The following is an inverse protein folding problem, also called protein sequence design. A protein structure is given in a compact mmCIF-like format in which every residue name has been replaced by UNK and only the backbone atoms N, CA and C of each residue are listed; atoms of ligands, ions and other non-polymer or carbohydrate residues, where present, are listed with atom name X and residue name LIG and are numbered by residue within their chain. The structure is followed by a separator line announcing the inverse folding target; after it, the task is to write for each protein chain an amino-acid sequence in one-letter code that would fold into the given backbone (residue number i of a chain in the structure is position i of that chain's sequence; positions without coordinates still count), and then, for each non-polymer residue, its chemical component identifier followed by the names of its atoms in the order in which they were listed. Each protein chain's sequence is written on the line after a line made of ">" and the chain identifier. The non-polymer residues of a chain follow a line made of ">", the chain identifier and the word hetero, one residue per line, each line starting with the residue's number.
data_IF_807913066461
#
_entry.id   IF_807913066461
#
_cell.length_a   1.000
_cell.length_b   1.000
_cell.length_c   1.000
_cell.angle_alpha   90.00
_cell.angle_beta   90.00
_cell.angle_gamma   90.00
#
_symmetry.space_group_name_H-M   'P 1'
#
loop_
_entity.id
_entity.type
_entity.pdbx_description
1 polymer ?
#
# COMPACT_ATOMS: atom_id res chain seq x y z
N UNK A 1 1.46 5.28 -1.14
CA UNK A 1 2.59 5.42 -0.21
C UNK A 1 3.53 4.19 -0.25
N UNK A 2 4.57 4.03 -0.30
CA UNK A 2 5.22 2.76 -0.10
C UNK A 2 6.03 2.89 0.93
N UNK A 3 5.81 2.97 2.53
CA UNK A 3 6.77 2.94 3.51
C UNK A 3 7.62 2.00 4.24
N UNK A 4 9.10 2.58 4.39
CA UNK A 4 10.13 1.17 5.28
C UNK A 4 9.31 0.89 5.99
N UNK A 5 9.20 -0.88 5.92
CA UNK A 5 8.00 -1.88 6.81
C UNK A 5 8.87 -1.83 7.85
N UNK A 6 7.86 -1.46 9.48
CA UNK A 6 8.12 -2.22 10.24
C UNK A 6 7.47 -3.48 10.00
N UNK A 7 7.90 -4.72 10.94
CA UNK A 7 7.67 -6.06 11.23
C UNK A 7 5.76 -5.48 11.65
N UNK A 8 5.74 -4.44 12.58
CA UNK A 8 4.04 -4.24 13.03
C UNK A 8 3.13 -3.88 11.87
N UNK A 9 3.87 -2.68 10.95
CA UNK A 9 3.37 -2.30 9.40
C UNK A 9 2.98 -3.50 8.63
N UNK A 10 3.40 -4.38 8.35
CA UNK A 10 3.14 -5.78 7.75
C UNK A 10 2.38 -6.52 8.40
N UNK A 11 2.73 -6.64 10.01
CA UNK A 11 1.16 -7.58 10.45
C UNK A 11 0.03 -6.61 10.25
N UNK A 12 0.19 -5.65 10.32
CA UNK A 12 -1.42 -4.69 10.43
C UNK A 12 -1.79 -4.72 8.82
N UNK A 13 -1.20 -4.84 8.11
CA UNK A 13 -1.20 -4.60 6.31
C UNK A 13 -2.06 -6.37 6.21
N UNK A 14 -1.81 -7.60 7.04
CA UNK A 14 -2.47 -8.66 6.62
C UNK A 14 -3.73 -8.84 7.34
N UNK A 15 -4.51 -7.85 7.69
CA UNK A 15 -5.58 -7.94 8.64
C UNK A 15 -6.86 -7.23 6.84
N UNK A 16 -7.23 -8.57 6.65
CA UNK A 16 -8.18 -8.54 5.12
C UNK A 16 -9.23 -7.49 5.21
N UNK A 17 -9.92 -6.86 6.85
CA UNK A 17 -10.67 -5.75 6.89
C UNK A 17 -10.07 -4.18 6.13
N UNK A 18 -8.56 -4.21 6.69
CA UNK A 18 -8.11 -2.87 6.71
C UNK A 18 -7.13 -2.52 5.29
N UNK A 19 -7.57 -2.93 4.17
CA UNK A 19 -7.13 -3.10 2.65
C UNK A 19 -7.93 -1.96 2.07
N UNK A 20 -7.40 -0.80 1.91
CA UNK A 20 -7.67 -0.05 0.98
C UNK A 20 -8.44 1.39 2.17
N UNK A 21 -7.92 1.17 3.26
CA UNK A 21 -8.38 1.53 4.38
C UNK A 21 -7.65 3.07 4.35
N UNK A 22 -8.03 4.65 3.82
CA UNK A 22 -7.50 5.64 3.73
C UNK A 22 -6.50 5.61 4.78
N UNK A 23 -6.84 5.31 5.81
CA UNK A 23 -6.21 5.62 7.74
C UNK A 23 -5.28 4.68 8.28
N UNK A 24 -5.69 3.71 7.16
CA UNK A 24 -4.78 2.11 8.33
C UNK A 24 -3.92 1.32 7.22
N UNK A 25 -4.35 1.26 6.07
CA UNK A 25 -3.89 1.07 4.99
C UNK A 25 -2.28 1.73 4.49
N UNK A 26 -1.25 1.61 5.18
CA UNK A 26 -0.51 2.08 4.58
C UNK A 26 -0.26 2.14 2.79
N UNK A 27 -0.49 1.20 2.09
CA UNK A 27 -0.69 1.08 0.19
C UNK A 27 -1.79 1.36 0.15
N UNK A 28 -2.56 2.22 0.92
CA UNK A 28 -4.37 2.47 -0.15
C UNK A 28 -3.79 3.90 -0.48
N UNK A 29 -4.58 3.70 -1.93
CA UNK A 29 -4.15 4.48 -2.82
C UNK A 29 -5.84 5.57 -2.77
N UNK A 30 -6.76 5.31 -1.80
CA UNK A 30 -7.68 6.31 -1.60
C UNK A 30 -7.50 7.10 -0.53
N UNK A 31 -8.08 8.20 -0.61
CA UNK A 31 -8.78 9.27 0.15
C UNK A 31 -9.44 9.49 0.77
N UNK A 32 -9.96 9.77 1.63
CA UNK A 32 -11.24 9.83 2.70
C UNK A 32 -11.62 11.58 1.69
N UNK A 33 -13.63 11.42 2.00
CA UNK A 33 -13.85 12.76 0.81
C UNK A 33 -13.59 14.24 1.62
N UNK A 34 -13.25 13.67 3.09
CA UNK A 34 -13.17 14.59 3.74
C UNK A 34 -11.82 15.63 3.60
N UNK A 35 -10.50 14.57 3.21
CA UNK A 35 -9.60 14.79 3.07
C UNK A 35 -9.24 15.11 1.84
N UNK A 36 -9.89 14.82 1.04
CA UNK A 36 -9.53 15.49 -0.45
C UNK A 36 -10.30 16.44 -0.83
N UNK A 37 -11.17 17.20 0.01
CA UNK A 37 -11.77 18.25 -0.23
C UNK A 37 -11.28 19.42 0.61
N UNK A 38 -10.52 19.17 1.64
CA UNK A 38 -8.91 20.11 2.08
C UNK A 38 -7.81 19.89 1.19
N UNK A 39 -7.93 19.46 0.27
CA UNK A 39 -6.54 19.34 -0.40
C UNK A 39 -6.25 20.51 -1.55
N UNK A 40 -5.24 21.03 -1.68
CA UNK A 40 -4.93 22.20 -2.43
C UNK A 40 -4.99 22.06 -4.09
N UNK A 41 -5.82 22.48 -4.95
CA UNK A 41 -5.86 22.00 -6.07
C UNK A 41 -4.25 21.38 -7.15
N UNK A 42 -3.58 22.14 -6.07
CA UNK A 42 -2.30 21.59 -7.18
C UNK A 42 -1.70 20.00 -6.82
N UNK A 43 -2.17 20.06 -5.27
CA UNK A 43 -1.27 18.91 -4.51
C UNK A 43 -2.50 17.31 -5.19
N UNK A 44 -4.10 18.03 -5.43
CA UNK A 44 -5.09 17.03 -6.29
C UNK A 44 -4.12 16.63 -7.79
N UNK A 45 -4.05 17.72 -8.60
CA UNK A 45 -2.96 17.57 -9.35
C UNK A 45 -1.61 16.48 -9.34
N UNK A 46 -0.95 16.40 -8.73
CA UNK A 46 -0.13 15.94 -8.04
C UNK A 46 -0.60 14.32 -8.10
N UNK A 47 -1.54 14.03 -7.26
CA UNK A 47 -2.25 12.71 -7.45
C UNK A 47 -2.31 12.05 -8.65
N UNK A 48 -3.54 13.20 -9.42
CA UNK A 48 -3.71 12.72 -10.76
C UNK A 48 -2.55 12.35 -11.97
N UNK A 49 -1.33 12.84 -11.50
CA UNK A 49 -0.10 12.68 -12.10
C UNK A 49 0.41 11.27 -11.94
N UNK A 50 -0.29 11.32 -10.25
CA UNK A 50 0.65 10.09 -9.56
C UNK A 50 0.07 8.40 -9.99
N UNK A 51 -1.22 8.87 -10.22
CA UNK A 51 -2.07 8.04 -10.61
C UNK A 51 -1.64 7.43 -12.03
N UNK A 52 -1.25 8.35 -12.68
CA UNK A 52 -0.35 7.26 -14.27
C UNK A 52 0.94 6.24 -13.79
N UNK A 53 1.03 5.67 -14.57
CA UNK A 53 1.70 4.61 -14.34
C UNK A 53 3.75 5.33 -14.39
N UNK A 54 3.56 6.46 -15.35
CA UNK A 54 4.72 6.96 -15.85
C UNK A 54 4.64 7.63 -14.79
N UNK A 55 3.75 9.03 -14.25
CA UNK A 55 3.94 9.48 -12.74
C UNK A 55 4.46 8.85 -12.08
N UNK A 56 3.63 8.00 -11.53
CA UNK A 56 4.21 6.80 -10.57
C UNK A 56 5.86 6.39 -10.46
N UNK A 57 6.20 6.43 -11.10
CA UNK A 57 7.20 6.00 -11.51
C UNK A 57 8.37 6.85 -10.87
N UNK A 58 7.78 8.62 -11.29
CA UNK A 58 8.52 9.80 -11.39
C UNK A 58 8.66 10.15 -9.60
N UNK A 59 6.96 10.22 -9.28
CA UNK A 59 6.68 11.11 -8.35
C UNK A 59 6.92 10.09 -6.88
N UNK A 60 6.76 8.62 -7.18
CA UNK A 60 6.30 7.91 -6.40
C UNK A 60 7.83 8.03 -5.43
N UNK A 61 8.73 7.95 -5.90
CA UNK A 61 10.23 8.06 -5.18
C UNK A 61 10.28 9.01 -4.33
N UNK A 62 10.01 10.20 -4.79
CA UNK A 62 10.31 11.41 -3.86
C UNK A 62 8.98 11.36 -2.88
N UNK A 63 7.82 11.26 -3.22
CA UNK A 63 6.96 11.31 -2.24
C UNK A 63 7.32 10.04 -0.86
N UNK A 64 7.43 9.23 -1.40
CA UNK A 64 8.02 8.11 -0.58
C UNK A 64 9.23 9.05 0.52
N UNK A 65 10.34 8.88 -0.49
CA UNK A 65 11.54 10.25 0.49
C UNK A 65 10.53 10.67 1.61
N UNK A 66 9.48 11.92 0.79
CA UNK A 66 9.10 12.57 1.91
C UNK A 66 8.67 12.25 3.31
N UNK A 67 7.89 10.90 3.03
CA UNK A 67 6.67 10.58 4.04
C UNK A 67 8.11 9.94 5.16
N UNK A 68 9.17 9.48 4.69
CA UNK A 68 9.80 8.64 5.47
C UNK A 68 10.92 10.01 6.43
N UNK A 69 11.32 11.10 5.89
CA UNK A 69 11.80 12.22 6.39
C UNK A 69 10.53 12.36 7.57
N UNK A 70 9.29 12.70 6.78
CA UNK A 70 8.38 13.06 7.62
C UNK A 70 8.14 12.12 9.53
N UNK A 71 7.77 10.88 8.81
CA UNK A 71 8.24 9.68 9.88
C UNK A 71 9.44 9.90 10.72
N UNK A 72 10.41 9.97 10.21
CA UNK A 72 11.89 10.03 10.72
C UNK A 72 11.61 11.60 11.93
N UNK A 73 10.92 12.78 11.32
CA UNK A 73 10.76 13.78 12.54
C UNK A 73 9.90 13.71 13.09
N UNK A 74 8.74 13.03 13.03
CA UNK A 74 7.54 12.23 14.32
C UNK A 74 8.19 11.61 15.38
N UNK A 75 9.16 10.92 14.87
CA UNK A 75 9.34 9.84 15.90
C UNK A 75 10.13 10.80 16.79
N UNK A 76 11.13 11.85 16.73
CA UNK A 76 12.04 12.70 17.78
C UNK A 76 10.60 14.21 17.93
N UNK A 77 9.87 14.12 17.40
CA UNK A 77 9.19 14.94 18.49
C UNK A 77 8.13 14.29 19.44
N UNK A 78 7.55 13.70 19.32
CA UNK A 78 6.81 12.76 19.79
C UNK A 78 7.41 11.59 21.00
N UNK A 79 8.91 12.08 20.86
CA UNK A 79 9.73 11.01 21.84
C UNK A 79 9.57 9.26 21.98
N UNK A 80 9.40 8.60 20.63
CA UNK A 80 9.65 7.65 20.95
C UNK A 80 10.37 6.92 20.65
N UNK A 81 10.86 6.61 21.66
CA UNK A 81 12.55 5.67 21.79
C UNK A 81 12.55 4.26 21.28
N UNK A 82 12.20 3.89 20.53
CA UNK A 82 12.09 2.50 19.85
C UNK A 82 12.13 3.43 18.28
N UNK A 83 11.34 4.03 17.93
CA UNK A 83 11.44 4.63 16.69
C UNK A 83 12.92 5.13 16.51
N UNK A 84 12.99 6.35 17.42
CA UNK A 84 14.34 7.10 17.43
C UNK A 84 15.45 5.83 17.15
N UNK A 85 15.48 5.17 17.98
CA UNK A 85 16.60 4.36 18.45
C UNK A 85 16.76 3.67 17.06
N UNK A 86 15.72 2.88 16.04
CA UNK A 86 15.96 2.43 14.80
C UNK A 86 16.38 3.30 13.95
N UNK A 87 16.26 4.48 13.77
CA UNK A 87 16.59 5.96 13.19
C UNK A 87 17.76 5.94 13.10
N UNK A 88 18.37 6.34 14.67
CA UNK A 88 19.51 6.23 14.44
C UNK A 88 20.59 5.35 14.29
N UNK A 89 20.71 3.61 13.76
CA UNK A 89 21.12 2.72 13.75
C UNK A 89 20.99 2.96 11.80
N UNK A 90 19.25 3.19 11.01
CA UNK A 90 19.49 3.34 10.12
C UNK A 90 20.40 4.30 9.77
N UNK A 91 20.45 5.61 9.92
CA UNK A 91 20.93 6.67 9.49
C UNK A 91 22.86 6.47 9.80
N UNK A 92 23.24 5.46 10.99
CA UNK A 92 24.69 4.95 11.08
C UNK A 92 25.24 4.39 10.07
N UNK A 93 24.25 3.27 10.15
CA UNK A 93 24.36 2.22 8.92
C UNK A 93 24.52 2.78 7.73
N UNK A 94 23.89 3.94 7.34
CA UNK A 94 23.62 4.29 6.06
C UNK A 94 24.70 5.54 5.86
N UNK A 95 25.64 6.45 6.77
CA UNK A 95 26.37 7.00 6.77
C UNK A 95 27.94 5.98 6.94
N UNK A 96 27.98 4.87 7.48
CA UNK A 96 29.17 3.83 7.46
C UNK A 96 28.97 3.56 5.91
N UNK A 97 27.79 2.89 5.37
CA UNK A 97 27.98 2.76 4.10
C UNK A 97 28.46 3.72 2.71
N UNK A 98 27.82 5.15 2.93
CA UNK A 98 28.82 6.19 2.63
C UNK A 98 29.97 6.37 2.43
N UNK A 99 30.57 6.28 3.97
CA UNK A 99 31.65 6.56 3.85
C UNK A 99 32.85 4.98 3.38
N UNK A 100 31.97 4.29 3.54
CA UNK A 100 32.93 2.98 2.61
C UNK A 100 33.00 3.15 1.19
N UNK A 101 32.19 3.52 0.72
CA UNK A 101 31.62 3.69 -1.09
C UNK A 101 32.77 5.07 -1.55
N UNK A 102 32.64 6.28 -0.43
CA UNK A 102 33.74 7.15 -0.83
C UNK A 102 35.25 6.98 -0.93
N UNK A 103 35.55 5.61 0.33
CA UNK A 103 36.70 4.97 0.03
C UNK A 103 37.26 4.02 -1.15
N UNK A 104 35.77 3.58 -1.85
CA UNK A 104 36.21 3.39 -3.32
C UNK A 104 36.28 4.63 -4.63
N UNK A 105 35.86 5.96 -4.14
CA UNK A 105 36.06 6.39 -5.29
C UNK A 105 34.10 6.75 -5.66
N UNK A 106 33.29 5.97 -5.13
CA UNK A 106 31.81 6.06 -5.51
C UNK A 106 31.26 7.38 -4.89
N UNK A 107 30.95 8.16 -6.00
CA UNK A 107 29.89 9.33 -5.52
C UNK A 107 28.66 9.02 -4.72
N UNK A 108 28.06 9.45 -3.29
CA UNK A 108 27.45 9.27 -2.77
C UNK A 108 25.90 9.91 -4.14
N UNK A 109 26.19 10.81 -4.59
CA UNK A 109 24.91 11.29 -5.19
C UNK A 109 24.88 10.42 -6.31
N UNK A 110 25.48 9.98 -7.15
CA UNK A 110 25.79 8.89 -7.62
C UNK A 110 24.59 7.75 -7.74
N UNK A 111 24.80 7.22 -5.84
CA UNK A 111 24.44 6.55 -5.84
C UNK A 111 22.94 6.72 -5.68
N UNK A 112 22.46 7.19 -4.85
CA UNK A 112 21.26 7.79 -4.93
C UNK A 112 20.62 8.03 -6.36
N UNK A 113 21.17 9.12 -6.84
CA UNK A 113 20.25 8.99 -7.94
C UNK A 113 20.00 8.18 -9.11
N UNK A 114 21.33 7.66 -9.78
CA UNK A 114 21.71 6.16 -10.15
C UNK A 114 21.31 4.67 -10.04
N UNK A 115 21.30 4.34 -8.49
CA UNK A 115 20.80 3.34 -7.94
C UNK A 115 19.76 2.85 -7.25
N UNK A 116 19.78 3.55 -6.21
CA UNK A 116 19.03 4.08 -5.35
C UNK A 116 17.21 4.30 -5.68
N UNK A 117 17.18 5.48 -7.16
CA UNK A 117 16.37 5.97 -7.04
C UNK A 117 15.48 5.13 -8.23
N UNK A 118 16.41 4.28 -9.40
CA UNK A 118 15.77 3.81 -10.30
C UNK A 118 15.28 2.20 -9.49
N UNK A 119 15.81 1.81 -8.44
CA UNK A 119 15.16 0.81 -7.43
C UNK A 119 13.99 1.31 -6.55
N UNK A 120 13.81 1.98 -6.18
CA UNK A 120 12.67 2.77 -5.20
C UNK A 120 11.62 3.05 -6.45
N UNK A 121 12.05 2.88 -7.81
CA UNK A 121 10.92 3.21 -8.88
C UNK A 121 10.33 2.40 -9.62
N UNK A 122 11.40 0.76 -9.29
CA UNK A 122 11.07 -0.33 -9.85
C UNK A 122 10.04 -0.73 -8.62
N UNK A 123 9.61 -0.70 -7.42
CA UNK A 123 9.01 -1.16 -6.87
C UNK A 123 7.58 -0.15 -6.58
N UNK A 124 7.57 0.52 -7.53
CA UNK A 124 6.38 1.11 -7.74
C UNK A 124 5.43 0.35 -8.97
N UNK A 125 6.36 -0.33 -9.69
CA UNK A 125 6.09 -0.90 -10.76
C UNK A 125 4.92 -2.06 -10.12
N UNK A 126 5.73 -2.88 -9.08
CA UNK A 126 5.03 -3.91 -8.23
C UNK A 126 3.75 -3.54 -7.80
N UNK A 127 3.48 -2.62 -7.15
CA UNK A 127 2.49 -1.77 -6.43
C UNK A 127 1.60 -0.70 -7.40
N UNK A 128 1.74 -1.20 -8.60
CA UNK A 128 0.74 -0.14 -9.45
C UNK A 128 -0.58 -0.85 -9.66
N UNK A 129 -1.51 -0.46 -8.79
CA UNK A 129 -2.86 -0.88 -9.21
C UNK A 129 -3.11 -2.27 -8.70
N UNK A 130 -2.25 -3.10 -7.34
CA UNK A 130 -2.10 -3.54 -6.61
C UNK A 130 -3.20 -3.97 -5.69
N UNK A 131 -4.10 -3.05 -5.51
CA UNK A 131 -5.46 -3.07 -4.81
C UNK A 131 -6.08 -1.81 -5.38
N UNK A 132 -7.48 -2.73 -5.43
CA UNK A 132 -8.63 -2.11 -5.88
C UNK A 132 -9.19 -2.32 -4.49
N UNK A 133 -10.51 -1.13 -4.35
CA UNK A 133 -11.47 -0.41 -3.51
C UNK A 133 -12.64 -1.93 -4.22
N UNK A 134 -13.02 -2.96 -3.16
CA UNK A 134 -13.99 -3.88 -3.54
C UNK A 134 -14.86 -4.06 -2.16
N UNK A 135 -16.21 -4.33 -2.07
CA UNK A 135 -16.73 -5.19 -0.95
C UNK A 135 -16.05 -6.01 -0.13
N UNK A 136 -16.02 -7.19 -1.41
CA UNK A 136 -15.31 -8.44 -1.16
C UNK A 136 -13.50 -7.94 -0.86
N UNK A 137 -13.04 -8.39 0.42
CA UNK A 137 -11.95 -8.48 0.26
C UNK A 137 -10.47 -9.21 -0.61
N UNK A 138 -11.50 -10.36 -1.02
CA UNK A 138 -10.48 -11.24 -1.94
C UNK A 138 -10.45 -10.46 -3.26
N UNK A 139 -11.63 -9.92 -3.30
CA UNK A 139 -11.47 -8.71 -4.63
C UNK A 139 -10.87 -7.63 -4.68
N UNK A 140 -10.36 -7.13 -3.80
CA UNK A 140 -9.17 -5.93 -3.48
C UNK A 140 -7.78 -6.08 -4.07
N UNK A 141 -7.33 -7.43 -4.07
CA UNK A 141 -6.26 -7.44 -4.10
C UNK A 141 -5.72 -7.92 -5.74
N UNK A 142 -5.09 -7.50 -6.57
CA UNK A 142 -4.88 -8.39 -8.70
C UNK A 142 -3.66 -9.34 -7.93
N UNK A 143 -4.14 -10.78 -9.27
CA UNK A 143 -3.19 -11.58 -9.46
C UNK A 143 -2.90 -11.09 -11.07
N UNK A 144 -1.67 -11.02 -10.88
CA UNK A 144 -0.93 -10.41 -11.96
C UNK A 144 -0.51 -12.00 -12.01
N UNK A 145 -0.37 -12.37 -14.01
CA UNK A 145 0.36 -13.76 -14.07
C UNK A 145 1.65 -12.88 -15.16
N UNK A 146 2.91 -12.32 -14.36
CA UNK A 146 3.92 -12.22 -15.08
C UNK A 146 4.39 -13.07 -15.36
N UNK A 147 5.56 -12.33 -16.32
CA UNK A 147 6.30 -13.30 -16.98
C UNK A 147 7.60 -13.26 -16.13
N UNK A 148 8.62 -14.37 -16.40
CA UNK A 148 9.56 -14.80 -15.57
C UNK A 148 10.42 -14.11 -14.94
N UNK A 149 10.68 -12.70 -15.24
CA UNK A 149 11.69 -12.02 -14.98
C UNK A 149 10.89 -11.10 -13.51
N UNK A 150 9.88 -10.50 -13.86
CA UNK A 150 9.18 -9.64 -12.92
C UNK A 150 8.95 -11.05 -11.73
N UNK A 151 8.72 -12.42 -11.94
CA UNK A 151 8.18 -13.06 -10.92
C UNK A 151 9.58 -13.35 -10.50
N UNK A 152 11.07 -13.44 -10.64
CA UNK A 152 11.82 -13.21 -9.84
C UNK A 152 12.07 -12.25 -9.11
N UNK A 153 12.11 -11.20 -9.54
CA UNK A 153 12.29 -9.44 -9.48
C UNK A 153 11.43 -9.29 -8.12
N UNK A 154 10.41 -10.04 -8.00
CA UNK A 154 9.40 -9.47 -7.15
C UNK A 154 8.60 -11.03 -6.45
N UNK A 155 9.58 -11.98 -6.18
CA UNK A 155 9.43 -13.59 -5.48
C UNK A 155 8.57 -13.33 -5.70
N UNK A 156 7.37 -13.80 -6.54
CA UNK A 156 6.12 -14.36 -7.28
C UNK A 156 5.13 -13.78 -6.66
N UNK A 157 5.51 -12.09 -5.12
CA UNK A 157 4.50 -11.82 -5.04
C UNK A 157 3.41 -11.04 -5.81
N UNK A 158 3.52 -11.05 -7.03
CA UNK A 158 2.64 -10.92 -8.00
C UNK A 158 1.04 -11.96 -7.85
N UNK A 159 1.00 -12.79 -7.43
CA UNK A 159 -0.16 -13.36 -6.64
C UNK A 159 -0.43 -12.63 -5.35
N UNK A 160 -0.37 -11.97 -5.42
CA UNK A 160 -0.92 -11.40 -3.25
C UNK A 160 -1.90 -11.65 -3.16
N UNK A 161 -2.98 -12.20 -3.68
CA UNK A 161 -4.09 -12.47 -3.15
C UNK A 161 -3.90 -13.94 -2.14
N UNK A 162 -2.81 -14.83 -3.01
CA UNK A 162 -2.18 -16.12 -2.60
C UNK A 162 -1.70 -16.11 -1.43
N UNK A 163 -1.02 -14.81 -1.38
CA UNK A 163 0.13 -14.37 -0.04
C UNK A 163 -1.24 -14.30 1.31
N UNK A 164 -2.07 -13.19 0.47
CA UNK A 164 -3.12 -12.77 1.64
C UNK A 164 -3.51 -14.01 2.52
N UNK A 165 -3.76 -14.91 1.59
CA UNK A 165 -4.50 -16.30 2.03
C UNK A 165 -3.54 -16.86 3.05
N UNK A 166 -2.55 -17.25 2.62
CA UNK A 166 -1.29 -17.84 3.11
C UNK A 166 0.04 -17.26 3.41
N UNK A 167 0.09 -16.46 4.62
CA UNK A 167 0.92 -15.19 4.52
C UNK A 167 2.13 -16.15 5.06
N UNK A 168 2.18 -17.62 5.58
CA UNK A 168 3.56 -18.00 5.45
C UNK A 168 3.93 -19.15 5.17
N UNK A 169 3.25 -19.07 3.55
CA UNK A 169 3.60 -19.75 2.53
C UNK A 169 4.96 -19.20 1.89
N UNK A 170 5.98 -19.56 1.93
CA UNK A 170 7.66 -19.29 1.40
C UNK A 170 7.23 -18.78 -0.41
N UNK A 171 8.01 -17.72 -0.92
CA UNK A 171 7.34 -17.17 -1.90
C UNK A 171 7.70 -17.60 -3.09
N UNK A 172 8.39 -18.77 -3.00
CA UNK A 172 8.56 -19.59 -4.35
C UNK A 172 7.65 -20.49 -4.27
N UNK A 173 6.29 -20.87 -3.33
CA UNK A 173 5.23 -21.62 -3.62
C UNK A 173 3.93 -20.89 -4.14
N UNK A 174 4.10 -19.48 -4.29
CA UNK A 174 3.02 -18.92 -3.96
C UNK A 174 2.40 -19.35 -5.71
N UNK A 175 3.29 -19.29 -6.72
CA UNK A 175 2.80 -19.83 -8.13
C UNK A 175 1.99 -20.83 -8.41
N UNK A 176 2.89 -21.71 -7.56
CA UNK A 176 2.20 -22.79 -7.37
C UNK A 176 0.90 -23.41 -7.00
N UNK A 177 0.71 -22.61 -6.32
CA UNK A 177 -0.90 -22.85 -5.39
C UNK A 177 -1.60 -21.99 -6.30
N UNK A 178 -1.80 -20.83 -6.69
CA UNK A 178 -1.87 -20.08 -7.44
C UNK A 178 -2.61 -20.78 -8.92
N UNK A 179 -1.73 -21.64 -9.40
CA UNK A 179 -1.64 -22.48 -10.92
C UNK A 179 -2.87 -24.05 -10.06
N UNK A 180 -2.74 -24.54 -9.31
CA UNK A 180 -3.15 -25.77 -8.65
C UNK A 180 -4.86 -24.90 -8.11
N UNK A 181 -5.29 -24.07 -8.30
CA UNK A 181 -6.44 -23.02 -7.88
C UNK A 181 -7.23 -22.45 -8.58
N UNK A 182 -6.17 -22.31 -9.65
CA UNK A 182 -6.51 -20.53 -10.66
C UNK A 182 -7.85 -20.40 -10.67
N UNK A 183 -8.62 -21.12 -11.52
CA UNK A 183 -10.11 -20.67 -11.66
C UNK A 183 -10.66 -20.31 -10.20
N UNK A 184 -10.66 -21.02 -9.01
CA UNK A 184 -11.06 -20.71 -7.83
C UNK A 184 -10.62 -18.98 -7.44
N UNK A 185 -9.29 -18.70 -7.16
CA UNK A 185 -8.42 -17.57 -7.33
C UNK A 185 -9.74 -16.37 -8.46
N UNK A 186 -9.69 -16.67 -9.37
CA UNK A 186 -9.90 -15.43 -10.46
C UNK A 186 -11.34 -15.15 -9.98
N UNK A 187 -11.65 -16.22 -9.59
CA UNK A 187 -13.48 -16.13 -8.78
C UNK A 187 -13.49 -15.26 -7.39
N UNK A 188 -12.79 -15.61 -6.92
CA UNK A 188 -12.92 -15.02 -5.71
C UNK A 188 -11.83 -13.56 -6.02
N UNK A 189 -11.41 -12.91 -6.54
CA UNK A 189 -10.86 -11.80 -7.08
C UNK A 189 -11.66 -10.85 -8.00
N UNK A 190 -13.07 -11.79 -8.18
CA UNK A 190 -14.60 -10.84 -9.10
C UNK A 190 -13.42 -10.78 -10.40
N UNK A 191 -12.84 -11.37 -11.09
CA UNK A 191 -11.73 -11.55 -12.23
C UNK A 191 -10.76 -10.15 -12.12
N UNK A 192 -10.49 -10.11 -10.86
CA UNK A 192 -9.19 -8.88 -10.91
C UNK A 192 -7.87 -9.74 -11.27
N UNK A 193 -7.61 -9.99 -12.64
CA UNK A 193 -6.29 -10.85 -13.48
C UNK A 193 -5.91 -9.94 -14.05
N UNK A 194 -4.54 -9.59 -14.31
CA UNK A 194 -3.86 -9.42 -15.54
C UNK A 194 -2.68 -9.92 -15.85
N UNK A 195 -2.59 -9.64 -17.29
CA UNK A 195 -1.90 -10.53 -18.06
C UNK A 195 -0.18 -9.72 -18.13
N UNK A 196 0.05 -9.34 -16.85
CA UNK A 196 1.87 -8.80 -17.07
C UNK A 196 1.96 -7.45 -16.93
N UNK A 197 2.75 -6.88 -16.33
CA UNK A 197 3.26 -5.24 -16.36
C UNK A 197 2.51 -4.38 -17.50
N UNK A 198 3.26 -5.05 -18.49
CA UNK A 198 3.28 -4.45 -19.81
C UNK A 198 1.37 -3.93 -19.98
N UNK A 199 0.59 -4.76 -19.81
CA UNK A 199 -1.43 -4.42 -19.72
C UNK A 199 -1.00 -3.16 -19.09
N UNK A 200 -0.74 -2.85 -17.92
CA UNK A 200 -0.49 -1.91 -16.64
C UNK A 200 0.17 -0.37 -17.97
N UNK A 201 1.39 -0.57 -18.30
CA UNK A 201 2.03 0.38 -19.42
C UNK A 201 1.41 0.79 -20.29
N UNK A 202 0.69 -0.18 -20.61
CA UNK A 202 -0.11 0.27 -22.39
C UNK A 202 -1.50 1.00 -21.79
N UNK A 203 -2.15 0.74 -20.94
CA UNK A 203 -3.51 0.76 -20.50
C UNK A 203 -3.41 2.52 -19.64
N UNK A 204 -2.04 2.85 -18.83
CA UNK A 204 -2.38 3.54 -18.31
C UNK A 204 -0.77 4.60 -17.99
N UNK A 205 0.24 4.19 -19.04
CA UNK A 205 1.31 5.54 -19.25
C UNK A 205 0.99 6.50 -19.25
N UNK A 206 -0.07 7.07 -19.45
CA UNK A 206 -0.83 8.29 -19.76
C UNK A 206 -2.21 8.56 -19.04
N UNK A 207 -2.90 7.52 -18.85
CA UNK A 207 -3.89 7.24 -18.59
C UNK A 207 -3.69 7.61 -16.87
N UNK A 208 -4.53 8.42 -16.05
CA UNK A 208 -4.79 8.12 -14.76
C UNK A 208 -5.66 7.10 -14.37
N UNK A 209 -5.76 6.12 -13.27
CA UNK A 209 -6.48 5.22 -12.38
C UNK A 209 -7.66 6.60 -11.85
N UNK A 210 -8.54 6.26 -11.95
CA UNK A 210 -9.64 7.14 -11.28
C UNK A 210 -9.85 6.65 -9.84
N UNK A 211 -8.74 6.63 -8.93
CA UNK A 211 -8.87 6.42 -7.53
C UNK A 211 -8.32 7.64 -6.84
N UNK A 212 -9.59 7.85 -6.48
CA UNK A 212 -9.56 9.76 -5.60
C UNK A 212 -10.07 9.49 -4.28
N UNK A 213 -11.23 9.01 -4.53
CA UNK A 213 -12.05 8.80 -2.97
C UNK A 213 -12.65 7.61 -2.66
N UNK A 214 -12.20 6.67 -1.91
CA UNK A 214 -12.71 5.35 -1.54
C UNK A 214 -14.14 5.02 -1.62
N UNK A 215 -14.93 4.80 -2.49
CA UNK A 215 -16.25 4.90 -2.70
C UNK A 215 -16.94 4.42 -1.50
N UNK A 216 -16.51 3.24 -0.85
CA UNK A 216 -17.04 3.02 0.53
C UNK A 216 -17.23 3.20 1.94
N UNK A 217 -15.99 4.43 1.72
CA UNK A 217 -15.75 4.89 3.49
C UNK A 217 -16.71 5.13 4.17
N UNK A 218 -17.30 6.61 3.71
CA UNK A 218 -18.37 6.81 4.53
C UNK A 218 -19.63 6.29 4.55
N UNK A 219 -19.71 5.23 3.62
CA UNK A 219 -20.87 4.22 4.16
C UNK A 219 -20.36 3.85 5.21
N UNK A 220 -19.40 2.41 5.50
CA UNK A 220 -18.89 1.89 6.74
C UNK A 220 -18.41 2.38 7.87
N UNK A 221 -18.63 4.27 8.15
CA UNK A 221 -17.74 4.70 8.65
C UNK A 221 -19.46 5.52 9.57
N UNK A 222 -20.36 5.36 8.70
CA UNK A 222 -22.30 5.54 9.33
C UNK A 222 -22.65 4.38 10.13
N UNK A 223 -21.96 3.13 9.87
CA UNK A 223 -22.93 2.04 10.03
C UNK A 223 -22.49 2.31 11.94
N UNK A 224 -21.64 2.59 12.40
CA UNK A 224 -21.26 1.75 13.67
C UNK A 224 -21.71 3.54 14.54
N UNK A 225 -22.70 4.49 14.31
CA UNK A 225 -23.58 5.29 14.82
C UNK A 225 -25.09 5.13 14.68
N UNK A 226 -25.24 4.38 13.61
CA UNK A 226 -26.83 3.60 13.72
C UNK A 226 -26.84 2.68 14.31
N UNK A 227 -25.81 1.84 14.84
CA UNK A 227 -26.33 0.33 15.39
C UNK A 227 -25.74 0.45 16.39
N UNK A 228 -24.97 1.52 16.87
CA UNK A 228 -24.63 2.35 19.05
C UNK A 228 -26.49 2.68 18.91
N UNK A 229 -26.91 3.53 18.09
CA UNK A 229 -28.27 4.41 18.85
C UNK A 229 -29.16 3.18 18.82
N UNK A 230 -29.35 2.18 17.89
CA UNK A 230 -30.55 0.90 18.16
C UNK A 230 -30.35 0.23 19.37
N UNK A 231 -29.10 0.00 19.62
CA UNK A 231 -28.76 -1.15 20.74
C UNK A 231 -29.06 -0.10 22.15
N UNK A 232 -29.04 1.34 22.02
CA UNK A 232 -29.45 2.01 23.28
C UNK A 232 -30.71 2.38 23.37
N UNK A 233 -31.35 2.64 22.28
CA UNK A 233 -32.98 2.65 22.20
C UNK A 233 -33.64 1.26 22.92
N UNK A 234 -32.96 0.59 22.39
CA UNK A 234 -33.70 -0.91 22.59
C UNK A 234 -33.19 -1.69 24.08
N UNK A 235 -32.52 -1.06 24.82
CA UNK A 235 -32.26 -1.23 26.35
C UNK A 235 -32.92 -0.12 27.11
N UNK A 236 -33.66 0.57 26.55
CA UNK A 236 -33.95 1.96 27.01
C UNK A 236 -35.80 1.99 27.34
N UNK A 237 -35.98 0.76 26.34
CA UNK A 237 -38.29 0.63 26.60
C UNK A 237 -38.23 -0.71 27.31
N UNK A 238 -37.32 -1.27 27.85
CA UNK A 238 -37.22 -2.83 28.72
C UNK A 238 -38.28 -2.84 29.75
N UNK A 239 -38.50 -1.94 30.61
CA UNK A 239 -38.91 -2.11 31.97
C UNK A 239 -39.78 -0.32 32.31
N UNK A 240 -41.37 -1.13 31.99
CA UNK A 240 -41.99 -0.81 32.93
C UNK A 240 -43.67 -1.19 32.43
N UNK A 241 -44.18 -1.47 33.74
CA UNK A 241 -45.49 -2.43 33.41
C UNK A 241 -45.35 -3.85 33.33
N UNK A 242 -45.54 -4.36 34.96
CA UNK A 242 -46.88 -4.22 35.97
C UNK A 242 -47.17 -5.34 35.58
N UNK A 243 -47.15 -6.28 36.94
CA UNK A 243 -48.08 -6.56 38.11
C UNK A 243 -47.22 -8.08 39.15
#
# INVERSE_FOLDING_TARGET
>A
MVPLWSLSSHIQHHKDEDLTHPEKDPECYYYTAKQWQHFPQLFKGIVRISNTFSGRLILGPPLDIIATIRSAIRAFITGDHPAIAMWLVHFGLLGLLFYWMAGYGISAIFYILVISYPALSLTKVRSFFEHRAAENSAARSTLNEAAWPWRLLFLNLNYHLVHHDLPALPWYGLRRIYLESRVQYQHRSEQFVVNGYTEWFEAFVFTALEIEIHPFYDSENKAPAEERLHTVIDRGNGHTESL
#
